data_IF_673701600990
#
_entry.id   IF_673701600990
#
_cell.length_a   1.000
_cell.length_b   1.000
_cell.length_c   1.000
_cell.angle_alpha   90.00
_cell.angle_beta   90.00
_cell.angle_gamma   90.00
#
_symmetry.space_group_name_H-M   'P 1'
#
loop_
_entity.id
_entity.type
_entity.pdbx_description
1 polymer ?
#
# COMPACT_ATOMS: atom_id res chain seq x y z
N UNK A 1 -34.17 25.10 -42.97
CA UNK A 1 -33.77 23.92 -42.10
C UNK A 1 -32.05 23.45 -42.68
N UNK A 2 -31.95 23.28 -44.31
CA UNK A 2 -30.51 23.09 -44.14
C UNK A 2 -29.29 23.89 -44.20
N UNK A 3 -29.76 25.02 -43.70
CA UNK A 3 -28.42 26.27 -43.98
C UNK A 3 -28.33 26.56 -42.32
N UNK A 4 -29.63 25.97 -41.43
CA UNK A 4 -29.47 25.99 -39.77
C UNK A 4 -28.77 24.81 -39.48
N UNK A 5 -28.38 23.57 -40.18
CA UNK A 5 -27.56 22.43 -39.55
C UNK A 5 -26.84 22.50 -40.56
N UNK A 6 -25.72 22.97 -41.99
CA UNK A 6 -24.76 23.34 -42.66
C UNK A 6 -23.90 24.38 -41.29
N UNK A 7 -24.15 24.81 -40.85
CA UNK A 7 -23.76 26.21 -39.76
C UNK A 7 -23.58 25.56 -38.76
N UNK A 8 -24.07 24.68 -38.27
CA UNK A 8 -23.73 23.66 -37.23
C UNK A 8 -22.82 23.17 -37.61
N UNK A 9 -22.63 22.15 -38.69
CA UNK A 9 -21.63 21.54 -39.30
C UNK A 9 -20.38 21.84 -39.50
N UNK A 10 -20.40 23.38 -39.75
CA UNK A 10 -18.93 23.91 -39.48
C UNK A 10 -18.32 24.41 -38.05
N UNK A 11 -19.33 24.59 -37.21
CA UNK A 11 -19.17 24.99 -35.86
C UNK A 11 -18.41 23.39 -35.07
N UNK A 12 -18.64 22.27 -35.70
CA UNK A 12 -18.71 20.73 -35.20
C UNK A 12 -17.75 20.32 -35.89
N UNK A 13 -16.35 21.02 -36.52
CA UNK A 13 -15.00 20.61 -37.33
C UNK A 13 -14.46 19.87 -36.49
N UNK A 14 -14.52 19.85 -35.56
CA UNK A 14 -13.76 19.30 -34.17
C UNK A 14 -13.73 17.48 -33.70
N UNK A 15 -15.41 17.47 -34.40
CA UNK A 15 -15.96 16.09 -33.80
C UNK A 15 -15.35 15.18 -35.15
N UNK A 16 -14.94 14.11 -35.37
CA UNK A 16 -14.66 12.99 -36.53
C UNK A 16 -15.55 13.09 -37.73
N UNK A 17 -15.29 12.96 -38.76
CA UNK A 17 -16.43 13.29 -40.34
C UNK A 17 -17.55 12.53 -39.72
N UNK A 18 -17.02 11.05 -39.57
CA UNK A 18 -18.15 9.89 -39.61
C UNK A 18 -19.36 10.04 -38.67
N UNK A 19 -18.42 10.76 -37.64
CA UNK A 19 -19.80 11.10 -36.24
C UNK A 19 -19.92 12.38 -36.43
N UNK A 20 -20.07 13.15 -37.41
CA UNK A 20 -20.51 14.40 -37.77
C UNK A 20 -21.64 13.90 -38.79
N UNK A 21 -21.83 13.40 -39.53
CA UNK A 21 -22.73 12.66 -40.34
C UNK A 21 -23.74 12.34 -39.95
N UNK A 22 -23.61 11.03 -38.75
CA UNK A 22 -24.52 10.35 -37.93
C UNK A 22 -25.05 11.14 -37.35
N UNK A 23 -24.67 12.23 -36.39
CA UNK A 23 -24.90 13.07 -35.75
C UNK A 23 -26.20 14.18 -36.00
N UNK A 24 -25.60 15.15 -37.64
CA UNK A 24 -26.46 15.51 -38.13
C UNK A 24 -28.01 15.04 -38.64
N UNK A 25 -27.50 13.58 -39.63
CA UNK A 25 -28.35 13.29 -40.09
C UNK A 25 -29.76 12.29 -38.87
N UNK A 26 -29.33 12.49 -37.13
CA UNK A 26 -30.35 11.91 -36.21
C UNK A 26 -31.08 12.79 -35.95
N UNK A 27 -30.21 14.05 -35.77
CA UNK A 27 -31.31 15.46 -35.48
C UNK A 27 -31.61 16.27 -37.13
N UNK A 28 -31.04 15.80 -38.08
CA UNK A 28 -32.34 16.15 -39.49
C UNK A 28 -33.43 15.37 -39.58
N UNK A 29 -33.51 14.13 -39.21
CA UNK A 29 -34.63 13.11 -39.41
C UNK A 29 -35.77 13.45 -38.39
N UNK A 30 -35.03 14.00 -37.07
CA UNK A 30 -35.78 14.66 -35.91
C UNK A 30 -36.66 15.85 -36.34
N UNK A 31 -35.64 16.82 -36.69
CA UNK A 31 -36.52 17.89 -36.94
C UNK A 31 -37.88 17.54 -37.82
N UNK A 32 -37.25 17.28 -39.01
CA UNK A 32 -38.14 16.78 -39.96
C UNK A 32 -39.38 16.00 -39.69
N UNK A 33 -39.71 15.00 -38.44
CA UNK A 33 -40.18 14.15 -37.91
C UNK A 33 -41.19 15.16 -37.31
N UNK A 34 -40.44 15.90 -36.47
CA UNK A 34 -40.86 16.97 -35.42
C UNK A 34 -42.04 18.22 -35.98
N UNK A 35 -42.29 17.85 -37.40
CA UNK A 35 -43.08 19.31 -37.74
C UNK A 35 -43.00 20.58 -37.51
N UNK A 36 -41.56 20.91 -37.08
CA UNK A 36 -41.07 22.04 -36.30
C UNK A 36 -40.85 23.16 -37.36
N UNK A 37 -41.15 24.43 -37.51
CA UNK A 37 -40.69 25.38 -38.09
C UNK A 37 -39.18 26.14 -37.36
N UNK A 38 -38.22 26.10 -38.01
CA UNK A 38 -36.89 26.88 -37.64
C UNK A 38 -36.68 28.22 -36.76
N UNK A 39 -37.79 29.01 -36.84
CA UNK A 39 -37.61 29.35 -35.72
C UNK A 39 -37.79 28.74 -34.53
N UNK A 40 -38.89 27.98 -34.16
CA UNK A 40 -39.23 26.77 -32.97
C UNK A 40 -37.83 26.06 -32.50
N UNK A 41 -37.45 25.68 -33.45
CA UNK A 41 -36.15 24.83 -33.60
C UNK A 41 -35.06 25.91 -32.77
N UNK A 42 -34.70 27.07 -33.35
CA UNK A 42 -33.93 27.98 -32.40
C UNK A 42 -34.38 28.54 -31.13
N UNK A 43 -35.70 28.41 -30.85
CA UNK A 43 -36.07 28.54 -29.55
C UNK A 43 -35.96 27.50 -28.57
N UNK A 44 -35.93 26.56 -29.41
CA UNK A 44 -35.59 24.98 -28.57
C UNK A 44 -34.27 24.76 -28.37
N UNK A 45 -33.28 24.72 -29.26
CA UNK A 45 -32.31 24.30 -29.30
C UNK A 45 -30.89 25.29 -29.35
N UNK A 46 -31.64 26.77 -29.33
CA UNK A 46 -30.21 28.27 -29.52
C UNK A 46 -30.37 27.96 -31.15
N UNK A 47 -29.39 29.23 -31.10
CA UNK A 47 -28.56 29.60 -32.27
C UNK A 47 -27.49 28.12 -32.93
N UNK A 48 -27.15 28.05 -34.27
CA UNK A 48 -26.12 27.16 -34.52
C UNK A 48 -25.37 26.52 -34.18
N UNK A 49 -24.50 28.13 -33.37
CA UNK A 49 -23.02 27.83 -32.98
C UNK A 49 -23.39 27.46 -31.04
N UNK A 50 -24.90 27.48 -30.65
CA UNK A 50 -24.89 27.27 -29.23
C UNK A 50 -25.36 25.56 -29.24
N UNK A 51 -25.84 25.30 -30.33
CA UNK A 51 -26.38 24.21 -30.19
C UNK A 51 -25.05 22.91 -30.73
N UNK A 52 -24.06 23.64 -31.66
CA UNK A 52 -22.98 22.90 -32.05
C UNK A 52 -22.38 22.87 -30.86
N UNK A 53 -21.84 23.67 -29.70
CA UNK A 53 -21.24 23.73 -28.90
C UNK A 53 -21.94 22.73 -27.95
N UNK A 54 -23.40 22.54 -27.31
CA UNK A 54 -23.74 21.69 -26.71
C UNK A 54 -23.58 19.75 -26.95
N UNK A 55 -24.01 20.11 -28.03
CA UNK A 55 -23.11 18.57 -29.28
C UNK A 55 -22.03 18.49 -28.60
N UNK A 56 -20.78 19.51 -28.63
CA UNK A 56 -19.44 18.96 -28.49
C UNK A 56 -19.37 18.65 -26.95
N UNK A 57 -19.78 19.42 -26.46
CA UNK A 57 -19.76 19.04 -24.98
C UNK A 57 -20.38 17.34 -24.77
N UNK A 58 -21.50 17.19 -25.32
CA UNK A 58 -21.89 15.71 -24.67
C UNK A 58 -21.56 14.55 -25.60
N UNK A 59 -20.65 14.86 -26.84
CA UNK A 59 -20.09 14.09 -27.42
C UNK A 59 -18.09 13.74 -26.74
N UNK A 60 -17.99 14.33 -26.16
CA UNK A 60 -16.69 14.65 -25.55
C UNK A 60 -16.83 13.84 -24.03
N UNK A 61 -18.21 13.99 -23.65
CA UNK A 61 -18.26 13.65 -22.10
C UNK A 61 -18.94 12.76 -22.47
N UNK A 62 -19.64 11.69 -23.20
CA UNK A 62 -19.85 10.56 -23.55
C UNK A 62 -18.57 9.22 -23.33
N UNK A 63 -17.53 10.36 -24.47
CA UNK A 63 -16.59 9.83 -24.75
C UNK A 63 -15.54 9.67 -23.15
N UNK A 64 -15.36 10.18 -21.91
CA UNK A 64 -14.97 10.53 -20.91
C UNK A 64 -15.56 9.70 -20.00
N UNK A 65 -17.21 9.54 -20.48
CA UNK A 65 -17.42 8.36 -18.92
C UNK A 65 -17.76 7.60 -19.82
N UNK A 66 -17.78 7.06 -21.36
CA UNK A 66 -17.30 5.78 -21.41
C UNK A 66 -15.84 5.20 -21.10
N UNK A 67 -15.25 5.94 -19.95
CA UNK A 67 -14.07 5.00 -19.32
C UNK A 67 -13.67 4.18 -17.85
N UNK A 68 -15.58 4.19 -17.90
CA UNK A 68 -15.95 3.53 -16.27
C UNK A 68 -16.86 2.07 -17.10
N UNK A 69 -17.68 2.28 -18.28
CA UNK A 69 -18.62 0.85 -18.35
C UNK A 69 -18.33 0.98 -20.05
N UNK A 70 -18.01 -0.55 -20.04
CA UNK A 70 -18.99 -1.61 -21.46
C UNK A 70 -18.23 -1.08 -22.71
N UNK A 71 -17.49 -2.50 -23.04
CA UNK A 71 -17.46 -3.26 -23.82
C UNK A 71 -17.46 -3.08 -25.65
N UNK A 72 -16.98 -1.78 -26.15
CA UNK A 72 -17.00 -1.86 -27.74
C UNK A 72 -15.64 -1.82 -28.03
N UNK A 73 -15.25 -2.93 -29.16
CA UNK A 73 -13.70 -3.14 -30.01
C UNK A 73 -13.28 -2.11 -30.81
N UNK A 74 -12.83 -1.34 -30.68
CA UNK A 74 -11.99 -0.53 -31.97
C UNK A 74 -11.21 0.55 -31.77
N UNK A 75 -10.06 0.37 -30.50
CA UNK A 75 -9.03 0.94 -30.92
C UNK A 75 -8.15 -0.08 -30.54
N UNK A 76 -7.14 -0.31 -30.87
CA UNK A 76 -5.86 -1.61 -30.54
C UNK A 76 -5.18 -0.70 -29.24
N UNK A 77 -4.69 0.76 -29.79
CA UNK A 77 -4.11 1.36 -28.64
C UNK A 77 -4.61 1.11 -27.35
N UNK A 78 -5.96 1.72 -27.05
CA UNK A 78 -6.67 1.58 -25.74
C UNK A 78 -6.57 0.37 -25.42
N UNK A 79 -7.20 -0.91 -26.35
CA UNK A 79 -7.01 -2.27 -26.01
C UNK A 79 -5.84 -2.84 -25.56
N UNK A 80 -4.41 -2.47 -26.09
CA UNK A 80 -2.96 -2.77 -25.51
C UNK A 80 -2.73 -2.06 -23.77
N UNK A 81 -3.28 -0.78 -23.71
CA UNK A 81 -3.13 0.10 -22.47
C UNK A 81 -4.24 -1.15 -21.19
N UNK A 82 -5.71 -1.14 -21.82
CA UNK A 82 -6.73 -1.94 -21.15
C UNK A 82 -5.68 -3.67 -20.67
N UNK A 83 -5.33 -4.01 -21.78
CA UNK A 83 -4.54 -5.47 -21.68
C UNK A 83 -3.38 -5.43 -20.42
N UNK A 84 -2.71 -4.12 -20.98
CA UNK A 84 -1.75 -4.13 -20.49
C UNK A 84 -1.74 -3.96 -18.76
N UNK A 85 -3.05 -3.17 -18.29
CA UNK A 85 -3.27 -2.72 -16.93
C UNK A 85 -3.86 -4.29 -16.40
N UNK A 86 -4.37 -4.94 -16.98
CA UNK A 86 -5.33 -6.24 -16.29
C UNK A 86 -3.98 -6.85 -16.57
N UNK A 87 -2.84 -6.97 -17.20
CA UNK A 87 -1.84 -8.18 -17.04
C UNK A 87 -1.08 -7.57 -15.85
N UNK A 88 -0.77 -6.04 -15.59
CA UNK A 88 -0.36 -5.56 -14.19
C UNK A 88 -1.38 -6.11 -13.34
N UNK A 89 -2.26 -6.28 -13.60
CA UNK A 89 -2.99 -6.12 -11.95
C UNK A 89 -3.41 -7.64 -11.89
N UNK A 90 -3.28 -8.58 -12.80
CA UNK A 90 -3.48 -10.26 -12.67
C UNK A 90 -1.72 -10.84 -12.25
N UNK A 91 -0.89 -9.61 -12.55
CA UNK A 91 0.56 -10.17 -11.93
C UNK A 91 0.42 -9.70 -10.76
N UNK A 92 -0.26 -8.76 -10.30
CA UNK A 92 -0.22 -7.90 -8.93
C UNK A 92 -0.99 -8.89 -8.12
N UNK A 93 -2.25 -9.27 -8.40
CA UNK A 93 -2.75 -10.08 -7.63
C UNK A 93 -2.17 -11.74 -7.05
N UNK A 94 -1.64 -12.42 -7.48
CA UNK A 94 -0.57 -13.04 -7.27
C UNK A 94 0.38 -12.92 -6.64
N UNK A 95 0.79 -11.83 -6.37
CA UNK A 95 2.11 -10.80 -5.53
C UNK A 95 1.75 -10.78 -4.27
N UNK A 96 0.35 -10.07 -4.29
CA UNK A 96 0.03 -9.37 -2.87
C UNK A 96 0.00 -9.73 -2.42
N UNK A 97 -0.81 -11.75 -2.46
CA UNK A 97 -0.86 -12.57 -1.29
C UNK A 97 0.69 -13.07 -0.86
N UNK A 98 1.21 -13.62 -1.14
CA UNK A 98 2.78 -14.22 -0.89
C UNK A 98 3.54 -12.88 -0.19
N UNK A 99 3.26 -11.35 -0.72
CA UNK A 99 3.85 -10.09 -0.64
C UNK A 99 3.82 -10.05 0.60
N UNK A 100 1.93 -10.23 0.54
CA UNK A 100 1.49 -10.06 2.75
C UNK A 100 2.37 -10.77 3.55
N UNK A 101 2.19 -12.02 2.89
CA UNK A 101 2.36 -13.42 3.99
C UNK A 101 4.07 -13.17 4.13
N UNK A 102 5.44 -13.10 3.13
CA UNK A 102 6.14 -12.85 3.43
C UNK A 102 6.41 -11.52 4.57
N UNK A 103 5.59 -10.35 4.18
CA UNK A 103 5.96 -9.26 5.28
C UNK A 103 5.72 -9.65 6.97
N UNK A 104 4.49 -9.98 6.59
CA UNK A 104 4.30 -10.84 7.82
C UNK A 104 5.09 -11.76 8.67
N UNK A 105 5.61 -12.85 7.86
CA UNK A 105 6.87 -13.71 8.37
C UNK A 105 8.02 -13.22 8.32
N UNK A 106 8.34 -11.88 7.96
CA UNK A 106 9.72 -11.25 8.37
C UNK A 106 9.61 -10.65 9.56
N UNK A 107 8.68 -9.54 10.06
CA UNK A 107 7.86 -9.16 11.10
C UNK A 107 8.05 -10.23 12.66
N UNK A 108 7.32 -11.56 12.34
CA UNK A 108 6.84 -12.48 13.09
C UNK A 108 8.67 -13.03 13.27
N UNK A 109 9.61 -13.19 12.06
CA UNK A 109 10.84 -14.01 12.22
C UNK A 109 11.91 -12.69 12.83
N UNK A 110 11.99 -11.01 12.72
CA UNK A 110 12.71 -10.41 13.66
C UNK A 110 12.53 -10.47 14.55
N UNK A 111 10.94 -10.33 15.23
CA UNK A 111 10.44 -10.45 16.57
C UNK A 111 10.82 -11.76 17.26
N UNK A 112 10.85 -12.88 16.66
CA UNK A 112 11.71 -14.10 17.44
C UNK A 112 12.80 -14.25 17.69
N UNK A 113 13.31 -13.81 16.60
CA UNK A 113 15.28 -13.23 16.76
C UNK A 113 15.63 -12.25 17.86
N UNK A 114 14.79 -11.36 17.96
CA UNK A 114 15.18 -10.40 19.18
C UNK A 114 14.26 -11.25 20.27
N UNK A 115 13.56 -12.08 20.78
CA UNK A 115 13.45 -12.82 21.92
C UNK A 115 14.28 -14.14 22.16
N UNK A 116 14.72 -14.51 21.03
CA UNK A 116 16.14 -15.49 21.00
C UNK A 116 17.36 -14.95 21.48
N UNK A 117 17.66 -13.74 20.96
CA UNK A 117 18.67 -12.32 21.62
C UNK A 117 18.64 -12.24 23.02
N UNK A 118 17.68 -12.22 23.68
CA UNK A 118 17.10 -11.80 25.17
C UNK A 118 17.32 -13.28 25.83
N UNK A 119 16.46 -14.27 25.63
CA UNK A 119 16.16 -15.55 26.42
C UNK A 119 18.14 -15.82 26.23
N UNK A 120 18.67 -15.95 24.61
CA UNK A 120 20.16 -15.97 24.47
C UNK A 120 21.06 -15.54 25.51
N UNK A 121 21.08 -14.15 26.02
CA UNK A 121 21.48 -13.62 26.49
C UNK A 121 21.76 -13.49 28.46
N UNK A 122 20.41 -14.20 28.69
CA UNK A 122 20.10 -14.58 29.84
C UNK A 122 20.42 -15.97 30.48
N UNK A 123 20.31 -16.84 29.44
CA UNK A 123 21.30 -18.37 29.32
C UNK A 123 22.83 -17.90 29.43
N UNK A 124 23.25 -17.19 28.34
CA UNK A 124 24.65 -17.08 28.38
C UNK A 124 25.32 -16.48 30.07
N UNK A 125 24.40 -15.13 30.58
CA UNK A 125 24.91 -15.01 31.83
C UNK A 125 24.61 -15.66 32.98
N UNK A 126 23.77 -16.92 33.04
CA UNK A 126 23.77 -17.99 34.11
C UNK A 126 24.99 -18.98 33.72
N UNK A 127 25.43 -18.98 32.50
CA UNK A 127 26.38 -20.23 32.05
C UNK A 127 27.23 -19.48 32.64
N UNK A 128 27.94 -17.93 32.45
CA UNK A 128 29.30 -17.88 32.63
C UNK A 128 29.12 -17.58 34.60
N UNK A 129 27.95 -17.24 34.60
CA UNK A 129 28.21 -17.17 36.30
C UNK A 129 28.41 -18.72 37.10
N UNK A 130 27.86 -19.94 36.36
CA UNK A 130 27.95 -20.90 36.74
C UNK A 130 29.94 -21.76 36.19
N UNK A 131 30.21 -21.12 35.35
CA UNK A 131 31.37 -21.67 34.89
C UNK A 131 32.32 -20.86 35.99
N UNK A 132 32.12 -19.68 36.15
CA UNK A 132 32.92 -18.34 36.71
C UNK A 132 32.88 -19.00 38.06
N UNK A 133 32.23 -19.57 39.15
CA UNK A 133 32.11 -20.48 39.85
C UNK A 133 33.38 -21.43 39.94
N UNK A 134 32.93 -22.66 39.14
CA UNK A 134 33.26 -23.54 39.00
C UNK A 134 35.30 -23.61 38.67
N UNK A 135 35.45 -22.79 37.94
CA UNK A 135 36.73 -22.36 37.86
C UNK A 135 37.19 -21.32 39.22
N UNK A 136 36.59 -20.68 39.82
CA UNK A 136 37.24 -20.44 41.00
C UNK A 136 37.57 -21.49 42.21
N UNK A 137 36.47 -22.62 42.27
CA UNK A 137 36.62 -23.67 43.27
C UNK A 137 38.03 -24.38 42.79
N UNK A 138 37.65 -24.17 41.18
CA UNK A 138 39.34 -25.49 40.29
C UNK A 138 40.10 -24.80 40.91
N UNK A 139 40.13 -23.57 40.63
CA UNK A 139 41.44 -22.44 41.22
C UNK A 139 42.11 -22.95 42.54
N UNK A 140 41.31 -22.74 43.35
CA UNK A 140 41.95 -23.05 44.62
C UNK A 140 42.42 -24.13 44.91
N UNK A 141 42.29 -25.19 44.13
CA UNK A 141 42.62 -26.71 44.39
C UNK A 141 43.78 -27.14 43.66
N UNK A 142 44.08 -26.22 42.71
CA UNK A 142 45.37 -25.93 41.73
C UNK A 142 46.44 -25.17 42.30
N UNK A 143 46.45 -24.43 43.64
CA UNK A 143 47.33 -23.28 44.12
C UNK A 143 48.38 -24.70 44.57
N UNK A 144 47.98 -25.06 45.37
CA UNK A 144 48.81 -26.81 45.72
C UNK A 144 50.00 -27.00 44.83
N UNK A 145 49.67 -27.03 43.55
CA UNK A 145 50.66 -27.54 42.78
C UNK A 145 51.39 -25.95 42.14
N UNK A 146 50.74 -24.89 41.46
CA UNK A 146 51.66 -23.77 41.32
C UNK A 146 50.71 -22.84 41.36
N UNK A 147 51.65 -21.72 42.31
CA UNK A 147 50.74 -20.69 42.66
C UNK A 147 50.36 -19.58 41.78
N UNK A 148 51.11 -19.74 40.81
CA UNK A 148 50.84 -18.75 39.46
C UNK A 148 49.55 -18.68 38.49
N UNK A 149 49.21 -19.81 38.44
CA UNK A 149 48.10 -20.67 37.80
C UNK A 149 47.06 -19.99 39.01
N UNK A 150 47.20 -20.95 39.82
CA UNK A 150 45.86 -20.42 40.87
C UNK A 150 45.43 -19.79 41.23
N UNK A 151 46.52 -18.39 40.78
CA UNK A 151 45.78 -16.40 41.02
C UNK A 151 45.40 -16.65 39.27
N UNK A 152 46.09 -16.52 38.68
CA UNK A 152 45.25 -16.82 37.18
C UNK A 152 43.76 -17.02 37.12
N UNK A 153 43.33 -18.20 37.37
CA UNK A 153 42.03 -18.88 36.99
C UNK A 153 41.20 -18.43 38.70
N UNK A 154 41.69 -17.90 39.28
CA UNK A 154 40.79 -17.22 40.79
C UNK A 154 40.67 -15.61 39.96
N UNK A 155 41.33 -15.26 39.56
CA UNK A 155 41.11 -13.64 38.79
C UNK A 155 40.19 -13.79 37.47
N UNK A 156 40.64 -14.84 36.87
CA UNK A 156 39.45 -14.92 35.65
C UNK A 156 37.69 -15.30 36.06
N UNK A 157 37.92 -16.22 37.43
CA UNK A 157 36.52 -16.74 37.95
C UNK A 157 35.78 -15.35 38.28
N UNK A 158 36.64 -14.34 39.04
CA UNK A 158 36.46 -12.84 39.87
C UNK A 158 35.83 -11.83 38.71
N UNK A 159 36.91 -11.91 37.49
CA UNK A 159 36.61 -10.81 36.62
C UNK A 159 35.19 -11.37 35.96
N UNK A 160 34.95 -12.32 35.44
CA UNK A 160 34.03 -13.00 34.91
C UNK A 160 32.50 -12.64 35.84
N UNK A 161 32.75 -13.19 36.51
CA UNK A 161 31.43 -13.09 37.71
C UNK A 161 31.27 -11.49 37.80
N UNK A 162 32.44 -10.79 38.06
CA UNK A 162 32.03 -9.67 37.71
C UNK A 162 31.21 -8.55 36.94
N UNK A 163 31.81 -9.12 35.88
CA UNK A 163 31.50 -8.48 34.13
C UNK A 163 30.15 -9.19 34.57
N UNK A 164 29.43 -10.06 34.33
CA UNK A 164 28.23 -10.65 34.84
C UNK A 164 26.94 -9.62 35.58
N UNK A 165 27.65 -9.51 36.70
CA UNK A 165 27.03 -8.46 37.43
C UNK A 165 26.94 -6.97 37.42
N UNK A 166 27.87 -6.67 36.70
CA UNK A 166 27.56 -5.51 35.83
C UNK A 166 26.60 -5.29 34.59
N UNK A 167 26.64 -6.33 33.83
CA UNK A 167 25.81 -6.57 32.74
C UNK A 167 24.28 -6.87 33.12
N UNK A 168 23.89 -7.76 34.09
CA UNK A 168 23.01 -7.75 34.91
C UNK A 168 21.89 -6.83 34.89
N UNK A 169 22.24 -5.43 35.78
CA UNK A 169 20.67 -4.27 34.83
C UNK A 169 21.04 -3.62 34.17
N UNK A 170 22.37 -3.81 33.21
CA UNK A 170 22.09 -3.52 31.72
C UNK A 170 21.19 -3.91 30.72
N UNK A 171 21.35 -5.55 30.85
CA UNK A 171 20.22 -6.67 30.09
C UNK A 171 18.90 -6.62 30.98
N UNK A 172 18.65 -6.54 31.89
CA UNK A 172 16.93 -6.09 32.77
C UNK A 172 16.38 -5.02 31.96
N UNK A 173 17.75 -3.84 31.97
CA UNK A 173 17.18 -2.34 31.53
C UNK A 173 16.84 -2.48 29.94
N UNK A 174 17.72 -2.67 28.99
CA UNK A 174 17.54 -3.41 27.82
C UNK A 174 16.11 -4.17 27.93
N UNK A 175 16.05 -5.30 28.57
CA UNK A 175 14.40 -5.97 27.90
C UNK A 175 13.24 -5.34 28.48
N UNK A 176 13.23 -4.20 29.39
CA UNK A 176 11.88 -3.40 29.94
C UNK A 176 12.17 -2.54 28.52
N UNK A 177 13.07 -1.93 27.95
CA UNK A 177 12.87 -0.68 27.28
C UNK A 177 12.47 -2.04 25.40
N UNK A 178 13.15 -3.05 25.63
CA UNK A 178 12.13 -3.92 24.32
C UNK A 178 10.61 -4.14 24.43
N UNK A 179 10.64 -4.21 25.49
CA UNK A 179 9.42 -4.29 25.98
C UNK A 179 7.97 -3.57 25.79
N UNK A 180 8.37 -2.34 26.16
CA UNK A 180 7.83 -1.34 26.09
C UNK A 180 8.00 -0.90 24.90
N UNK A 181 8.97 -0.76 23.83
CA UNK A 181 8.90 -0.58 22.35
C UNK A 181 7.68 -1.62 21.56
N UNK A 182 7.47 -2.72 22.23
CA UNK A 182 6.80 -4.01 21.09
C UNK A 182 5.31 -3.17 21.84
N UNK A 183 5.05 -2.98 23.21
CA UNK A 183 4.19 -2.64 23.71
C UNK A 183 3.72 -1.15 22.60
N UNK A 184 3.92 -0.30 22.40
CA UNK A 184 4.47 0.42 21.63
C UNK A 184 4.00 0.40 20.42
N UNK A 185 4.92 -0.65 19.78
CA UNK A 185 4.64 -0.67 18.23
C UNK A 185 3.08 -1.50 18.07
N UNK A 186 2.81 -2.60 18.95
CA UNK A 186 1.70 -3.12 18.52
C UNK A 186 0.27 -2.20 18.99
N UNK A 187 -0.17 -1.11 19.97
CA UNK A 187 -0.40 0.21 20.19
C UNK A 187 -0.94 0.92 18.53
N UNK A 188 0.62 1.36 18.19
CA UNK A 188 0.47 1.96 16.95
C UNK A 188 -0.19 1.33 15.58
N UNK A 189 0.15 0.18 15.70
CA UNK A 189 -0.08 -1.17 14.60
C UNK A 189 -1.88 -0.68 14.83
N UNK A 190 -2.48 -1.40 15.91
CA UNK A 190 -3.52 -1.28 16.31
C UNK A 190 -4.48 0.36 15.91
N UNK A 191 -3.93 0.95 16.58
CA UNK A 191 -4.63 2.10 16.47
C UNK A 191 -4.80 2.63 14.33
N UNK A 192 -3.78 1.65 13.66
CA UNK A 192 -3.89 2.37 12.21
C UNK A 192 -4.41 1.81 11.46
N UNK A 193 -4.84 0.50 11.93
CA UNK A 193 -5.62 -0.31 11.21
C UNK A 193 -7.25 -0.69 11.85
N UNK A 194 -7.18 -0.49 13.21
CA UNK A 194 -9.11 -0.99 14.01
C UNK A 194 -9.44 0.81 13.82
N UNK A 195 -9.02 1.93 14.17
CA UNK A 195 -9.97 2.82 14.31
C UNK A 195 -10.69 3.11 13.08
N UNK A 196 -10.44 3.07 11.53
CA UNK A 196 -11.09 3.36 10.34
C UNK A 196 -12.22 2.54 10.44
N UNK A 197 -12.64 1.76 11.59
CA UNK A 197 -14.20 0.81 10.88
C UNK A 197 -15.10 1.30 11.99
N UNK A 198 -14.89 2.58 12.97
CA UNK A 198 -15.83 2.75 13.97
C UNK A 198 -17.06 3.30 13.62
N UNK A 199 -16.88 4.05 12.73
CA UNK A 199 -17.85 5.51 12.52
C UNK A 199 -19.24 5.21 11.69
N UNK A 200 -19.35 3.89 10.87
CA UNK A 200 -20.14 3.82 10.31
C UNK A 200 -21.57 2.94 10.61
N UNK A 201 -21.49 3.19 11.64
CA UNK A 201 -23.27 2.05 12.37
C UNK A 201 -23.98 2.81 12.99
N UNK A 202 -24.16 3.90 13.37
CA UNK A 202 -25.36 4.87 14.77
C UNK A 202 -25.68 5.81 13.55
N UNK A 203 -26.30 5.54 12.62
CA UNK A 203 -27.76 5.62 11.99
C UNK A 203 -28.51 4.83 11.03
N UNK A 204 -29.51 4.01 11.89
CA UNK A 204 -30.52 3.69 11.18
C UNK A 204 -31.52 3.59 12.42
#
# INVERSE_FOLDING_TARGET
MNEYLDEVIEEIQEIPEDDRFDLIQYYEEYFLDSGKTIDQIIEEYGTPKQFALKLKINYFSEQDDSATDEVNPRSSKRQIRLIWMIVIGLCASPLLIPLAIGFVAVIVGLLCLLVALLVGGYVGCITVLGLGLFSVVSGIGVLGQSIESGLFYVGLGLFATGTVVFCAPLLLKMTKWIFKMMMNFVKWVGRRFVTRRAIHSSKL
#
